data_IF_773464071588
#
_entry.id   IF_773464071588
#
_cell.length_a   1.000
_cell.length_b   1.000
_cell.length_c   1.000
_cell.angle_alpha   90.00
_cell.angle_beta   90.00
_cell.angle_gamma   90.00
#
_symmetry.space_group_name_H-M   'P 1'
#
loop_
_entity.id
_entity.type
_entity.pdbx_description
1 polymer ?
#
# COMPACT_ATOMS: atom_id res chain seq x y z
N UNK A 1 -3.53 4.11 8.64
CA UNK A 1 -3.58 4.54 10.25
C UNK A 1 -5.41 4.27 10.25
N UNK A 2 -5.93 4.34 11.30
CA UNK A 2 -6.84 4.19 11.78
C UNK A 2 -7.29 5.91 13.00
N UNK A 3 -8.77 6.66 12.78
CA UNK A 3 -8.96 7.18 13.45
C UNK A 3 -9.61 6.33 14.74
N UNK A 4 -9.97 6.99 15.72
CA UNK A 4 -10.37 6.57 17.32
C UNK A 4 -11.90 5.94 16.63
N UNK A 5 -12.38 6.21 15.76
CA UNK A 5 -13.40 5.31 15.50
C UNK A 5 -13.38 3.78 14.15
N UNK A 6 -12.05 3.48 13.80
CA UNK A 6 -11.41 2.63 12.83
C UNK A 6 -11.61 3.06 11.79
N UNK A 7 -11.44 4.06 11.32
CA UNK A 7 -11.92 4.77 9.82
C UNK A 7 -10.37 4.83 9.41
N UNK A 8 -10.05 4.46 8.00
CA UNK A 8 -8.68 4.67 7.47
C UNK A 8 -8.58 6.01 7.45
N UNK A 9 -7.29 6.40 7.76
CA UNK A 9 -6.63 7.65 7.83
C UNK A 9 -5.86 8.22 6.81
N UNK A 10 -5.30 9.07 6.17
CA UNK A 10 -3.53 9.22 5.60
C UNK A 10 -2.43 9.50 6.30
N UNK A 11 -1.48 8.70 5.57
CA UNK A 11 0.00 8.23 6.37
C UNK A 11 0.66 10.09 6.21
N UNK A 12 0.50 10.59 6.57
CA UNK A 12 1.40 12.02 6.91
C UNK A 12 2.66 12.04 7.46
N UNK A 13 3.94 12.26 6.54
CA UNK A 13 5.32 12.09 6.70
C UNK A 13 5.88 12.02 8.01
N UNK A 14 5.34 12.52 9.19
CA UNK A 14 5.95 12.60 10.47
C UNK A 14 5.74 11.35 10.83
N UNK A 15 4.59 10.55 10.39
CA UNK A 15 4.31 9.92 11.30
C UNK A 15 4.37 7.97 10.31
N UNK A 16 5.33 8.17 9.17
CA UNK A 16 6.04 7.53 8.09
C UNK A 16 7.68 7.40 9.38
N UNK A 17 8.36 8.26 9.36
CA UNK A 17 9.61 8.10 10.09
C UNK A 17 9.61 7.57 11.89
N UNK A 18 8.44 7.92 12.41
CA UNK A 18 8.42 7.08 13.53
C UNK A 18 8.21 5.26 13.79
N UNK A 19 9.47 5.55 14.19
CA UNK A 19 10.64 3.47 13.59
C UNK A 19 9.31 2.99 14.79
N UNK A 20 7.71 3.30 14.87
CA UNK A 20 6.54 1.59 14.73
C UNK A 20 6.44 1.55 13.46
N UNK A 21 7.88 0.72 13.07
CA UNK A 21 7.31 -0.27 11.76
C UNK A 21 6.29 -1.28 11.37
N UNK A 22 4.77 -0.51 12.44
CA UNK A 22 4.25 -2.05 11.99
C UNK A 22 3.97 -1.64 10.41
N UNK A 23 4.48 -2.67 9.45
CA UNK A 23 4.52 -3.11 8.32
C UNK A 23 3.00 -2.26 7.70
N UNK A 24 2.73 -1.42 6.71
CA UNK A 24 1.62 -0.77 5.92
C UNK A 24 0.76 -1.92 5.64
N UNK A 25 1.68 -2.96 5.25
CA UNK A 25 1.48 -4.26 4.47
C UNK A 25 0.90 -4.98 5.51
N UNK A 26 0.02 -5.61 5.82
CA UNK A 26 0.08 -7.60 6.83
C UNK A 26 0.67 -8.25 5.59
N UNK A 27 1.00 -9.49 5.72
CA UNK A 27 1.27 -10.97 5.03
C UNK A 27 0.06 -11.73 5.45
N UNK A 28 -0.05 -12.51 4.50
CA UNK A 28 -0.97 -13.82 4.31
C UNK A 28 -0.05 -14.37 5.13
N UNK A 29 -0.67 -16.56 5.56
CA UNK A 29 -0.05 -17.17 5.94
C UNK A 29 1.45 -17.52 4.67
N UNK A 30 1.58 -17.26 3.51
CA UNK A 30 2.20 -17.68 2.43
C UNK A 30 3.51 -16.66 2.38
N UNK A 31 3.18 -15.56 3.02
CA UNK A 31 4.22 -14.63 3.33
C UNK A 31 4.10 -13.54 2.20
N UNK A 32 2.81 -13.61 1.69
CA UNK A 32 2.29 -12.17 0.43
C UNK A 32 1.79 -11.16 1.09
N UNK A 33 1.94 -10.19 0.82
CA UNK A 33 1.70 -8.74 0.99
C UNK A 33 0.09 -8.63 0.85
N UNK A 34 -0.54 -8.46 1.81
CA UNK A 34 -2.18 -8.26 1.56
C UNK A 34 -2.60 -6.79 2.23
N UNK A 35 -3.88 -6.37 1.46
CA UNK A 35 -4.64 -5.07 2.05
C UNK A 35 -4.76 -4.91 3.67
N UNK A 36 -4.28 -3.85 4.10
CA UNK A 36 -4.48 -3.76 5.25
C UNK A 36 -5.81 -4.04 5.77
N UNK A 37 -6.23 -4.45 6.95
CA UNK A 37 -7.96 -4.64 7.40
C UNK A 37 -8.07 -3.05 8.51
N UNK A 38 -9.39 -2.52 8.43
CA UNK A 38 -9.26 -1.47 9.38
C UNK A 38 -10.43 -2.30 10.87
N UNK A 39 -10.59 -1.54 11.68
CA UNK A 39 -11.58 -2.28 13.09
C UNK A 39 -12.59 -2.71 12.48
N UNK A 40 -13.56 -2.08 11.47
CA UNK A 40 -14.58 -2.29 10.78
C UNK A 40 -14.84 -3.66 9.34
N UNK A 41 -13.17 -3.89 9.39
CA UNK A 41 -13.51 -5.44 8.24
C UNK A 41 -13.39 -4.45 7.05
N UNK A 42 -13.15 -3.82 6.99
CA UNK A 42 -12.71 -2.91 5.54
C UNK A 42 -10.96 -2.60 4.93
N UNK A 43 -11.28 -3.25 3.66
CA UNK A 43 -9.57 -3.42 3.28
C UNK A 43 -9.46 -2.42 1.99
N UNK A 44 -8.17 -1.58 2.59
CA UNK A 44 -8.00 -0.62 1.68
C UNK A 44 -6.22 -0.38 1.06
N UNK A 45 -6.29 0.18 0.34
CA UNK A 45 -4.62 0.69 0.60
C UNK A 45 -4.59 2.05 1.26
N UNK A 46 -3.35 2.39 2.08
CA UNK A 46 -2.51 2.82 2.60
C UNK A 46 -3.17 4.44 1.39
N UNK A 47 -2.98 4.96 2.22
CA UNK A 47 -2.86 6.72 1.24
C UNK A 47 -1.58 7.44 2.36
N UNK A 48 -1.15 8.37 1.49
CA UNK A 48 -0.33 9.60 1.83
C UNK A 48 -1.31 10.65 2.12
N UNK A 49 -0.09 11.29 2.48
CA UNK A 49 -1.58 12.95 2.48
C UNK A 49 -1.62 13.48 1.63
N UNK A 50 -1.58 13.27 -0.02
CA UNK A 50 -1.74 14.02 -1.21
C UNK A 50 -2.93 12.32 -1.32
N UNK A 51 -3.30 12.00 -0.42
CA UNK A 51 -4.30 10.69 -1.21
C UNK A 51 -4.02 9.88 -2.44
N UNK A 52 -2.54 9.57 -2.32
CA UNK A 52 -1.97 8.52 -3.18
C UNK A 52 -1.93 7.83 -2.35
N UNK A 53 -2.16 5.97 -3.48
CA UNK A 53 -2.05 4.69 -2.76
C UNK A 53 -0.20 4.70 -2.88
N UNK A 54 -0.17 4.12 -1.47
CA UNK A 54 1.24 3.50 -1.10
C UNK A 54 1.19 2.65 -1.46
N UNK A 55 2.38 1.79 -2.24
CA UNK A 55 2.30 0.36 -2.23
C UNK A 55 3.28 -0.40 -1.53
N UNK A 56 3.12 -1.22 -1.13
CA UNK A 56 4.04 -2.49 -0.38
C UNK A 56 5.49 -2.63 -1.41
N UNK A 57 7.04 -2.46 -0.49
CA UNK A 57 7.86 -2.47 -0.83
C UNK A 57 8.68 -3.30 -0.25
N UNK A 58 9.18 -4.78 -1.58
CA UNK A 58 10.25 -5.76 -1.00
C UNK A 58 11.38 -5.06 -0.80
N UNK A 59 11.73 -5.18 0.60
CA UNK A 59 13.30 -4.72 0.65
C UNK A 59 13.97 -6.02 0.00
N UNK A 60 13.62 -7.30 -0.54
CA UNK A 60 14.88 -7.86 -0.94
C UNK A 60 14.77 -7.88 -2.20
N UNK A 61 14.15 -7.50 -3.24
CA UNK A 61 14.60 -7.44 -4.66
C UNK A 61 14.32 -5.43 -4.60
N UNK A 62 14.52 -4.76 -4.34
CA UNK A 62 14.31 -3.14 -4.07
C UNK A 62 12.96 -2.76 -5.00
N UNK A 63 12.65 -3.63 -4.95
CA UNK A 63 11.03 -3.21 -5.65
C UNK A 63 9.86 -3.20 -5.63
N UNK A 64 8.85 -2.16 -5.87
CA UNK A 64 7.58 -1.81 -5.18
C UNK A 64 6.99 -3.14 -6.15
N UNK A 65 6.36 -3.69 -5.14
CA UNK A 65 5.13 -4.87 -5.30
C UNK A 65 3.65 -4.93 -5.12
N UNK A 66 3.09 -5.69 -5.08
CA UNK A 66 1.30 -6.14 -4.93
C UNK A 66 0.81 -6.42 -3.96
N UNK A 67 0.02 -5.74 -3.11
CA UNK A 67 -0.63 -6.55 -2.54
C UNK A 67 -1.70 -7.89 -3.41
N UNK A 68 -1.93 -8.82 -2.64
CA UNK A 68 -2.78 -9.87 -3.63
C UNK A 68 -4.32 -10.34 -2.36
N UNK A 69 -5.15 -10.75 -3.24
CA UNK A 69 -6.45 -11.40 -2.42
C UNK A 69 -6.24 -12.57 -1.83
N UNK A 70 -7.13 -13.27 -1.21
CA UNK A 70 -7.26 -14.63 -1.07
C UNK A 70 -7.18 -15.55 -1.82
N UNK A 71 -7.14 -15.49 -3.42
CA UNK A 71 -6.87 -15.96 -4.44
C UNK A 71 -5.58 -16.30 -4.45
N UNK A 72 -4.56 -14.92 -3.90
CA UNK A 72 -3.04 -14.83 -4.61
C UNK A 72 -3.26 -13.90 -5.99
N UNK A 73 -4.17 -13.29 -6.35
CA UNK A 73 -4.32 -12.47 -7.35
C UNK A 73 -4.28 -10.69 -7.53
N UNK A 74 -3.18 -9.96 -7.81
CA UNK A 74 -2.98 -8.73 -7.41
C UNK A 74 -4.07 -7.72 -7.47
N UNK A 75 -4.05 -6.76 -6.26
CA UNK A 75 -5.27 -6.10 -6.20
C UNK A 75 -4.53 -4.43 -6.23
N UNK A 76 -5.21 -3.76 -6.98
CA UNK A 76 -5.18 -2.66 -7.88
C UNK A 76 -5.96 -1.50 -7.47
N UNK A 77 -5.16 -0.08 -6.45
CA UNK A 77 -6.32 0.72 -6.15
C UNK A 77 -6.97 1.60 -7.89
N UNK A 78 -7.71 1.93 -7.99
CA UNK A 78 -7.93 2.67 -8.75
C UNK A 78 -8.34 3.87 -8.73
N UNK A 79 -7.82 4.85 -10.07
CA UNK A 79 -7.92 6.35 -9.73
C UNK A 79 -9.33 6.95 -10.51
N UNK A 80 -9.01 8.49 -10.57
CA UNK A 80 -10.40 9.00 -10.87
C UNK A 80 -11.42 8.78 -11.38
N UNK A 81 -10.81 8.14 -12.29
CA UNK A 81 -11.75 7.46 -14.56
C UNK A 81 -11.30 6.05 -14.18
N UNK A 82 -11.03 5.34 -12.88
CA UNK A 82 -11.83 4.05 -12.86
C UNK A 82 -10.23 2.98 -13.42
N UNK A 83 -9.50 3.42 -13.54
CA UNK A 83 -8.20 2.80 -14.30
C UNK A 83 -7.40 2.58 -13.19
N UNK A 84 -6.71 1.24 -13.37
CA UNK A 84 -5.43 1.22 -12.53
C UNK A 84 -4.73 2.24 -12.05
N UNK A 85 -4.42 2.36 -10.55
CA UNK A 85 -2.90 2.89 -10.29
C UNK A 85 -1.75 1.76 -10.41
N UNK A 86 -0.74 1.94 -10.84
CA UNK A 86 0.53 1.20 -10.57
C UNK A 86 1.95 2.11 -10.11
N UNK A 87 3.00 1.26 -9.43
CA UNK A 87 4.08 2.57 -9.50
C UNK A 87 4.59 1.94 -11.05
N UNK A 88 5.68 2.89 -11.22
CA UNK A 88 6.79 3.17 -12.38
C UNK A 88 7.73 2.84 -11.82
N UNK A 89 8.71 2.03 -12.02
CA UNK A 89 9.84 2.23 -11.94
C UNK A 89 10.88 3.84 -12.84
N UNK A 90 11.24 4.34 -11.78
CA UNK A 90 12.10 5.77 -12.51
C UNK A 90 13.03 5.59 -12.53
N UNK A 91 13.71 4.29 -13.01
CA UNK A 91 15.40 4.00 -13.22
C UNK A 91 15.19 3.83 -15.18
N UNK A 92 14.03 3.97 -15.46
CA UNK A 92 14.14 3.65 -16.77
C UNK A 92 13.98 5.28 -17.71
N UNK A 93 14.38 6.11 -17.08
CA UNK A 93 14.80 7.52 -17.80
C UNK A 93 15.97 7.71 -18.25
N UNK A 94 16.59 6.86 -18.19
CA UNK A 94 18.19 6.90 -19.24
C UNK A 94 18.40 6.43 -20.72
N UNK A 95 17.32 6.59 -21.19
CA UNK A 95 17.68 6.05 -22.74
C UNK A 95 16.72 6.98 -23.42
N UNK A 96 17.37 7.79 -23.71
CA UNK A 96 17.36 9.15 -25.19
C UNK A 96 19.04 9.77 -25.34
#
# INVERSE_FOLDING_TARGET
>A
MQDNSGNFIPYTGYQYNRGAHSPLFPRDSQGRFILPTNACGEKAFPVDANNMPIFPFDAATHLPTFPVDENGQPVFPTGVLGRPIVPVDTNDFNEL
#
